data_IF_548907018720
#
_entry.id   IF_548907018720
#
_cell.length_a   1.000
_cell.length_b   1.000
_cell.length_c   1.000
_cell.angle_alpha   90.00
_cell.angle_beta   90.00
_cell.angle_gamma   90.00
#
_symmetry.space_group_name_H-M   'P 1'
#
loop_
_entity.id
_entity.type
_entity.pdbx_description
1 polymer ?
#
# COMPACT_ATOMS: atom_id res chain seq x y z
N UNK A 1 -25.18 34.15 -23.50
CA UNK A 1 -23.52 34.29 -23.35
C UNK A 1 -23.67 34.51 -21.87
N UNK A 2 -23.12 33.86 -20.94
CA UNK A 2 -22.08 34.41 -19.96
C UNK A 2 -21.32 33.90 -19.79
N UNK A 3 -20.00 34.05 -20.14
CA UNK A 3 -18.79 33.28 -19.67
C UNK A 3 -17.98 34.19 -18.15
N UNK A 4 -18.01 33.35 -17.62
CA UNK A 4 -17.27 33.71 -16.29
C UNK A 4 -17.25 32.63 -15.40
N UNK A 5 -16.20 31.31 -16.14
CA UNK A 5 -15.76 30.31 -15.03
C UNK A 5 -14.09 31.33 -14.24
N UNK A 6 -14.81 32.21 -13.06
CA UNK A 6 -14.13 32.80 -12.17
C UNK A 6 -13.33 31.55 -11.75
N UNK A 7 -12.26 31.65 -11.95
CA UNK A 7 -10.82 31.15 -10.53
C UNK A 7 -11.55 31.32 -9.21
N UNK A 8 -11.73 30.08 -8.92
CA UNK A 8 -12.47 29.90 -7.30
C UNK A 8 -11.32 28.68 -6.99
N UNK A 9 -9.92 29.44 -6.23
CA UNK A 9 -9.27 28.91 -5.54
C UNK A 9 -9.94 28.06 -4.98
N UNK A 10 -9.94 26.62 -5.21
CA UNK A 10 -10.86 26.10 -4.07
C UNK A 10 -9.71 24.91 -3.45
N UNK A 11 -9.84 23.87 -2.55
CA UNK A 11 -8.89 22.81 -2.05
C UNK A 11 -7.57 22.52 -2.83
N UNK A 12 -7.97 22.03 -3.98
CA UNK A 12 -7.30 21.07 -4.60
C UNK A 12 -5.87 22.26 -5.27
N UNK A 13 -6.11 23.34 -5.53
CA UNK A 13 -4.79 24.07 -5.52
C UNK A 13 -4.17 23.98 -4.87
N UNK A 14 -4.41 24.21 -3.32
CA UNK A 14 -3.57 24.30 -2.18
C UNK A 14 -3.48 22.77 -1.94
N UNK A 15 -3.78 21.57 -2.12
CA UNK A 15 -3.41 20.28 -2.10
C UNK A 15 -1.74 19.98 -2.68
N UNK A 16 -2.54 20.35 -4.37
CA UNK A 16 -1.35 19.99 -5.34
C UNK A 16 0.27 20.97 -5.01
N UNK A 17 -0.22 22.22 -4.67
CA UNK A 17 0.82 22.92 -4.27
C UNK A 17 1.73 22.18 -2.96
N UNK A 18 1.26 22.22 -1.89
CA UNK A 18 1.71 21.20 -1.23
C UNK A 18 2.16 20.06 -1.24
N UNK A 19 1.45 19.29 -2.46
CA UNK A 19 1.99 18.05 -2.48
C UNK A 19 3.66 18.38 -3.32
N UNK A 20 3.65 19.16 -3.99
CA UNK A 20 5.02 19.28 -4.94
C UNK A 20 6.18 19.95 -3.69
N UNK A 21 5.62 21.07 -2.70
CA UNK A 21 6.39 21.61 -1.68
C UNK A 21 7.14 20.19 -0.58
N UNK A 22 5.74 19.02 -0.25
CA UNK A 22 6.45 18.08 0.38
C UNK A 22 7.47 17.08 -0.33
N UNK A 23 7.14 17.08 -1.87
CA UNK A 23 8.03 16.10 -2.78
C UNK A 23 9.81 16.96 -2.34
N UNK A 24 9.44 17.84 -2.64
CA UNK A 24 10.74 18.75 -2.57
C UNK A 24 11.12 19.31 -1.41
N UNK A 25 10.73 18.65 -0.24
CA UNK A 25 11.53 18.66 0.99
C UNK A 25 11.22 20.57 1.47
N UNK A 26 10.27 21.45 0.86
CA UNK A 26 10.01 22.63 1.18
C UNK A 26 8.74 22.79 2.68
N UNK A 27 9.15 21.96 3.78
CA UNK A 27 8.24 21.49 4.41
C UNK A 27 7.47 22.82 4.95
N UNK A 28 7.90 24.24 5.21
CA UNK A 28 6.93 25.30 5.41
C UNK A 28 6.35 25.76 4.41
N UNK A 29 6.50 25.91 3.16
CA UNK A 29 6.20 26.21 2.31
C UNK A 29 4.78 25.26 2.22
N UNK A 30 5.18 23.49 2.15
CA UNK A 30 3.97 22.76 2.30
C UNK A 30 3.22 23.13 3.22
N UNK A 31 3.28 23.45 4.58
CA UNK A 31 2.54 23.48 5.41
C UNK A 31 1.76 25.20 5.51
N UNK A 32 2.41 25.98 4.98
CA UNK A 32 1.28 27.16 4.46
C UNK A 32 0.24 26.77 3.53
N UNK A 33 0.77 26.36 2.66
CA UNK A 33 -0.51 25.61 1.42
C UNK A 33 -1.45 24.99 2.31
N UNK A 34 -1.38 23.94 2.89
CA UNK A 34 -1.86 22.61 3.74
C UNK A 34 -3.00 23.93 4.52
N UNK A 35 -2.33 24.89 5.61
CA UNK A 35 -3.23 26.10 5.80
C UNK A 35 -4.29 26.79 5.33
N UNK A 36 -3.77 26.82 3.94
CA UNK A 36 -4.62 27.62 2.99
C UNK A 36 -5.84 27.00 2.34
N UNK A 37 -5.15 26.17 2.33
CA UNK A 37 -6.31 24.18 1.73
C UNK A 37 -7.42 24.04 3.15
N UNK A 38 -6.90 23.79 4.04
CA UNK A 38 -7.64 24.19 4.88
C UNK A 38 -8.80 25.60 5.55
N UNK A 39 -8.56 26.71 5.29
CA UNK A 39 -9.21 27.94 5.09
C UNK A 39 -10.18 27.47 3.91
N UNK A 40 -10.08 27.04 2.83
CA UNK A 40 -11.48 26.73 1.93
C UNK A 40 -11.67 25.91 1.73
N UNK A 41 -11.30 24.61 2.66
CA UNK A 41 -12.14 23.17 2.93
C UNK A 41 -12.89 23.66 3.19
N UNK A 42 -14.45 22.95 3.00
CA UNK A 42 -16.19 22.96 3.43
C UNK A 42 -15.64 21.65 4.48
N UNK A 43 -16.67 21.10 5.41
CA UNK A 43 -16.82 20.39 6.33
C UNK A 43 -17.22 19.04 5.62
N UNK A 44 -18.27 19.15 4.43
CA UNK A 44 -18.17 18.17 3.62
C UNK A 44 -17.91 17.63 2.70
N UNK A 45 -16.48 18.32 2.80
CA UNK A 45 -15.25 18.21 1.72
C UNK A 45 -14.05 16.97 2.09
N UNK A 46 -14.92 15.51 2.23
CA UNK A 46 -14.20 14.71 3.20
C UNK A 46 -12.40 14.62 2.45
N UNK A 47 -12.18 14.75 1.25
CA UNK A 47 -11.47 14.55 0.47
C UNK A 47 -10.12 15.70 0.68
N UNK A 48 -10.49 16.41 0.98
CA UNK A 48 -9.58 17.72 1.53
C UNK A 48 -8.72 17.27 2.77
N UNK A 49 -9.78 16.85 3.87
CA UNK A 49 -8.71 16.54 4.97
C UNK A 49 -8.64 15.04 4.70
N UNK A 50 -8.70 14.47 3.96
CA UNK A 50 -7.43 12.84 3.64
C UNK A 50 -6.35 13.57 2.93
N UNK A 51 -6.80 14.49 2.21
CA UNK A 51 -5.29 15.43 1.95
C UNK A 51 -4.65 16.20 2.88
N UNK A 52 -5.16 16.72 3.76
CA UNK A 52 -4.62 17.21 4.96
C UNK A 52 -3.58 16.10 5.60
N UNK A 53 -4.39 15.53 5.97
CA UNK A 53 -4.25 13.91 6.78
C UNK A 53 -2.57 13.55 6.43
N UNK A 54 -2.47 13.24 4.92
CA UNK A 54 -1.34 12.45 4.01
C UNK A 54 -0.79 13.25 3.59
N UNK A 55 -0.59 14.96 3.71
CA UNK A 55 0.10 15.69 3.82
C UNK A 55 0.90 16.35 5.06
N UNK A 56 0.56 16.36 5.78
CA UNK A 56 0.77 16.78 7.16
C UNK A 56 2.19 15.35 7.28
N UNK A 57 1.31 14.38 7.40
CA UNK A 57 2.03 13.16 7.46
C UNK A 57 3.55 13.19 6.74
N UNK A 58 3.24 13.90 5.43
CA UNK A 58 4.36 14.33 4.55
C UNK A 58 5.55 15.01 5.19
N UNK A 59 5.09 16.56 5.75
CA UNK A 59 6.12 17.26 6.41
C UNK A 59 6.03 16.48 7.63
N UNK A 60 6.14 15.53 8.11
CA UNK A 60 6.75 14.77 9.75
C UNK A 60 5.52 15.42 10.96
N UNK A 61 4.70 16.48 10.60
CA UNK A 61 3.83 17.04 11.39
C UNK A 61 3.15 16.34 12.23
N UNK A 62 3.17 15.65 13.15
CA UNK A 62 2.15 14.38 14.26
C UNK A 62 1.55 14.68 14.33
N UNK A 63 1.42 16.57 15.12
CA UNK A 63 0.88 17.33 15.84
C UNK A 63 -0.70 17.69 14.99
N UNK A 64 -0.53 17.94 13.61
CA UNK A 64 -1.53 18.48 12.88
C UNK A 64 -2.17 17.43 12.29
N UNK A 65 -2.08 15.73 12.15
CA UNK A 65 -2.36 14.98 11.77
C UNK A 65 -2.85 14.18 12.53
N UNK A 66 -2.75 14.43 13.81
CA UNK A 66 -4.27 14.11 14.98
C UNK A 66 -5.25 15.57 14.81
N UNK A 67 -4.39 16.53 14.84
CA UNK A 67 -5.00 17.55 15.20
C UNK A 67 -6.57 17.58 14.43
N UNK A 68 -6.09 17.05 12.61
CA UNK A 68 -6.96 16.81 11.85
C UNK A 68 -8.16 15.59 11.85
N UNK A 69 -7.31 14.75 12.10
CA UNK A 69 -8.27 13.69 12.58
C UNK A 69 -9.66 13.58 13.41
N UNK A 70 -8.99 14.72 14.77
CA UNK A 70 -9.85 14.13 15.34
C UNK A 70 -10.79 15.68 14.96
N UNK A 71 -10.60 16.55 14.10
CA UNK A 71 -11.79 17.32 13.82
C UNK A 71 -12.26 16.52 12.34
N UNK A 72 -11.86 15.70 11.93
CA UNK A 72 -12.37 15.06 10.85
C UNK A 72 -14.00 13.77 11.66
N UNK A 73 -13.49 13.15 12.96
CA UNK A 73 -13.82 12.61 13.78
C UNK A 73 -15.49 13.38 14.34
N UNK A 74 -15.35 14.45 14.44
CA UNK A 74 -16.34 15.35 14.89
C UNK A 74 -17.65 16.20 13.81
N UNK A 75 -16.91 15.38 12.48
CA UNK A 75 -17.90 15.57 11.59
C UNK A 75 -18.73 14.61 10.93
N UNK A 76 -19.51 13.15 11.58
CA UNK A 76 -19.71 12.00 11.32
C UNK A 76 -20.07 11.90 9.63
N UNK A 77 -20.71 11.01 8.81
CA UNK A 77 -20.09 9.83 9.71
C UNK A 77 -18.21 9.60 8.84
N UNK A 78 -17.00 8.86 9.70
CA UNK A 78 -16.11 8.32 9.59
C UNK A 78 -15.86 7.03 8.87
N UNK A 79 -15.65 7.30 7.22
CA UNK A 79 -15.87 6.02 6.27
C UNK A 79 -14.40 5.56 6.45
N UNK A 80 -14.54 3.77 5.91
CA UNK A 80 -13.24 3.40 5.35
C UNK A 80 -12.13 3.67 5.06
N UNK A 81 -12.60 4.72 4.05
CA UNK A 81 -11.62 5.76 3.40
C UNK A 81 -11.13 7.14 4.21
N UNK A 82 -11.73 7.22 5.17
CA UNK A 82 -10.96 8.31 5.93
C UNK A 82 -10.12 7.50 6.96
N UNK A 83 -10.47 6.29 7.77
CA UNK A 83 -9.28 5.43 8.68
C UNK A 83 -8.35 4.97 7.75
N UNK A 84 -8.45 4.57 6.78
CA UNK A 84 -7.51 4.12 5.73
C UNK A 84 -6.44 5.43 5.22
N UNK A 85 -7.05 6.75 5.43
CA UNK A 85 -6.10 7.86 5.01
C UNK A 85 -5.02 7.68 6.25
N UNK A 86 -5.75 7.51 7.71
CA UNK A 86 -5.35 7.94 8.90
C UNK A 86 -4.20 6.88 9.35
N UNK A 87 -4.80 5.69 8.60
CA UNK A 87 -3.79 4.34 9.31
C UNK A 87 -2.38 4.81 8.33
N UNK A 88 -2.61 5.51 6.98
CA UNK A 88 -1.52 5.51 6.19
C UNK A 88 -0.59 6.73 6.41
N UNK A 89 -1.16 7.32 7.05
CA UNK A 89 -0.12 9.05 7.78
C UNK A 89 0.63 8.59 9.43
N UNK A 90 -0.21 7.79 9.88
CA UNK A 90 0.50 6.95 10.94
C UNK A 90 1.87 5.90 10.88
N UNK A 91 1.28 5.22 9.61
CA UNK A 91 2.39 4.02 9.24
C UNK A 91 3.53 5.16 8.81
N UNK A 92 3.53 6.03 7.59
CA UNK A 92 4.33 7.44 7.41
C UNK A 92 4.98 7.64 8.34
N UNK A 93 4.48 8.38 9.48
CA UNK A 93 5.00 9.08 10.89
C UNK A 93 5.80 7.64 11.31
N UNK A 94 5.83 6.72 11.26
CA UNK A 94 6.09 5.36 11.83
C UNK A 94 5.62 5.63 13.60
N UNK A 95 4.14 5.68 13.21
CA UNK A 95 3.89 5.42 14.82
C UNK A 95 2.72 4.61 15.01
N UNK A 96 3.42 3.51 15.28
CA UNK A 96 2.56 2.32 15.51
C UNK A 96 1.64 2.02 16.94
N UNK A 97 2.24 3.06 17.56
CA UNK A 97 1.08 2.74 19.02
C UNK A 97 -0.44 3.53 18.60
N UNK A 98 -0.27 4.73 17.63
CA UNK A 98 -1.42 5.48 17.22
C UNK A 98 -2.15 4.52 15.85
N UNK A 99 -1.34 3.92 15.21
CA UNK A 99 -1.78 2.75 14.11
C UNK A 99 -2.90 1.87 14.66
N UNK A 100 -2.09 0.88 15.65
CA UNK A 100 -2.76 0.51 16.28
C UNK A 100 -3.91 0.45 16.71
N UNK A 101 -3.72 1.63 17.63
CA UNK A 101 -5.11 2.12 18.14
C UNK A 101 -6.38 3.00 17.08
N UNK A 102 -5.95 3.23 16.25
CA UNK A 102 -6.73 3.82 14.85
C UNK A 102 -7.44 2.33 14.44
N UNK A 103 -6.91 1.28 14.32
CA UNK A 103 -6.97 0.22 13.85
C UNK A 103 -8.02 -0.54 14.59
N UNK A 104 -8.03 -0.42 15.79
CA UNK A 104 -9.07 -1.41 17.01
C UNK A 104 -10.40 0.07 17.07
N UNK A 105 -9.99 0.99 17.17
CA UNK A 105 -11.57 2.41 16.54
C UNK A 105 -12.62 1.76 15.97
N UNK A 106 -11.15 1.16 14.72
CA UNK A 106 -12.40 0.59 13.52
C UNK A 106 -12.70 -0.31 13.51
N UNK A 107 -12.21 -1.23 14.07
CA UNK A 107 -12.53 -2.37 13.95
C UNK A 107 -13.72 -2.81 14.87
N UNK A 108 -14.01 -2.18 16.02
CA UNK A 108 -14.98 -2.15 16.88
C UNK A 108 -16.23 -1.35 16.05
N UNK A 109 -16.39 -0.14 15.05
CA UNK A 109 -16.95 0.23 14.40
C UNK A 109 -17.61 0.16 12.75
N UNK A 110 -16.62 -0.73 12.04
CA UNK A 110 -16.44 -0.96 10.81
C UNK A 110 -18.06 -1.80 10.58
N UNK A 111 -18.73 -1.32 9.48
CA UNK A 111 -19.75 -1.87 8.76
C UNK A 111 -19.63 -2.95 7.76
N UNK A 112 -18.52 -2.48 7.07
CA UNK A 112 -17.73 -3.12 6.27
C UNK A 112 -16.57 -3.47 6.47
N UNK A 113 -16.02 -4.42 6.13
CA UNK A 113 -14.38 -4.96 6.74
C UNK A 113 -13.30 -4.63 5.58
N UNK A 114 -12.96 -3.34 5.23
CA UNK A 114 -12.01 -3.32 4.04
C UNK A 114 -11.10 -4.02 4.09
N UNK A 115 -10.47 -4.59 3.59
CA UNK A 115 -8.84 -5.41 3.30
C UNK A 115 -7.82 -4.86 3.13
N UNK A 116 -7.75 -3.28 3.00
CA UNK A 116 -6.93 -2.68 2.56
C UNK A 116 -6.27 -1.73 3.96
N UNK A 117 -7.20 -1.33 4.92
CA UNK A 117 -6.71 -0.83 6.59
C UNK A 117 -6.15 -2.65 6.84
N UNK A 118 -6.68 -3.20 6.75
CA UNK A 118 -5.73 -4.69 7.34
C UNK A 118 -4.57 -4.76 6.52
N UNK A 119 -4.08 -4.40 5.20
CA UNK A 119 -3.09 -4.22 4.82
C UNK A 119 -2.49 -3.34 5.11
N UNK A 120 -2.45 -2.33 5.60
CA UNK A 120 -1.95 -0.74 5.69
C UNK A 120 -1.60 -1.68 7.02
N UNK A 121 -1.63 -1.81 8.26
CA UNK A 121 -1.81 -2.70 9.23
C UNK A 121 -0.65 -3.95 9.35
N UNK A 122 -0.48 -4.61 8.90
CA UNK A 122 -0.02 -5.99 8.60
C UNK A 122 1.60 -5.36 7.93
N UNK A 123 1.22 -4.56 6.57
CA UNK A 123 2.95 -3.66 6.31
C UNK A 123 3.63 -3.06 7.00
N UNK A 124 2.91 -2.20 8.09
CA UNK A 124 3.24 -1.39 9.22
C UNK A 124 4.10 -2.60 10.46
N UNK A 125 3.07 -3.24 10.62
CA UNK A 125 4.01 -4.13 11.68
C UNK A 125 5.01 -5.04 11.17
N UNK A 126 5.08 -5.58 9.73
CA UNK A 126 6.34 -6.32 8.96
C UNK A 126 7.18 -5.25 8.80
N UNK A 127 7.65 -3.60 8.95
CA UNK A 127 7.87 -3.75 8.58
C UNK A 127 8.95 -3.10 9.80
N UNK A 128 8.45 -3.23 11.15
CA UNK A 128 8.75 -2.70 11.83
C UNK A 128 9.53 -4.23 12.94
N UNK A 129 9.40 -5.53 12.42
CA UNK A 129 9.48 -6.49 12.04
C UNK A 129 8.83 -7.43 13.48
N UNK A 130 7.61 -6.43 13.87
CA UNK A 130 6.27 -7.12 14.59
C UNK A 130 5.86 -8.17 13.83
N UNK A 131 6.09 -8.95 13.59
CA UNK A 131 5.22 -10.57 12.67
C UNK A 131 4.64 -10.98 13.29
N UNK A 132 4.74 -11.30 14.57
CA UNK A 132 3.90 -11.81 15.52
C UNK A 132 2.36 -11.17 15.75
N UNK A 133 2.16 -9.59 15.60
CA UNK A 133 1.08 -8.83 15.67
C UNK A 133 1.07 -9.07 14.06
N UNK A 134 1.58 -8.51 12.96
CA UNK A 134 1.22 -8.95 11.59
C UNK A 134 0.51 -10.51 11.47
N UNK A 135 0.97 -11.37 11.49
CA UNK A 135 0.28 -12.50 11.91
C UNK A 135 -1.60 -12.91 12.26
N UNK A 136 -1.53 -12.32 13.69
CA UNK A 136 -2.57 -11.77 14.21
C UNK A 136 -3.66 -11.31 13.55
N UNK A 137 -3.27 -10.21 13.02
CA UNK A 137 -3.92 -9.08 11.97
C UNK A 137 -4.43 -10.04 10.88
N UNK A 138 -3.71 -10.86 10.27
CA UNK A 138 -4.48 -11.50 9.50
C UNK A 138 -4.92 -12.90 9.52
N UNK A 139 -4.52 -13.48 10.62
CA UNK A 139 -5.62 -14.82 11.18
C UNK A 139 -7.21 -14.07 11.65
N UNK A 140 -7.35 -13.06 12.29
CA UNK A 140 -8.51 -12.18 12.49
C UNK A 140 -8.72 -11.91 11.40
N UNK A 141 -8.57 -11.60 10.35
CA UNK A 141 -8.79 -11.36 8.80
C UNK A 141 -9.96 -12.30 8.38
N UNK A 142 -8.87 -13.01 8.55
CA UNK A 142 -9.28 -14.52 7.54
C UNK A 142 -10.57 -15.19 8.30
N UNK A 143 -10.31 -15.86 9.29
CA UNK A 143 -11.65 -15.59 10.70
C UNK A 143 -12.97 -14.88 10.32
N UNK A 144 -12.67 -13.44 10.11
CA UNK A 144 -13.50 -12.20 10.43
C UNK A 144 -14.64 -12.67 8.50
N UNK A 145 -14.20 -13.15 8.10
CA UNK A 145 -14.74 -13.51 6.14
C UNK A 145 -14.63 -15.04 6.15
N UNK A 146 -14.75 -15.59 7.27
CA UNK A 146 -14.87 -16.83 6.93
C UNK A 146 -14.04 -17.63 6.08
N UNK A 147 -12.72 -17.09 6.23
CA UNK A 147 -11.35 -17.83 4.65
C UNK A 147 -12.36 -17.22 3.65
N UNK A 148 -13.03 -16.24 2.97
CA UNK A 148 -13.28 -15.80 1.74
C UNK A 148 -12.32 -14.33 1.74
N UNK A 149 -11.38 -14.71 0.98
CA UNK A 149 -10.44 -13.52 0.60
C UNK A 149 -10.93 -12.33 -0.09
N UNK A 150 -9.99 -11.94 -0.95
CA UNK A 150 -8.61 -11.83 -0.98
C UNK A 150 -7.56 -11.67 -0.13
N UNK A 151 -6.94 -12.50 0.87
CA UNK A 151 -5.55 -12.28 1.61
C UNK A 151 -4.50 -12.23 0.37
N UNK A 152 -4.33 -13.03 -0.36
CA UNK A 152 -2.99 -12.80 -1.34
C UNK A 152 -2.41 -11.19 -1.30
N UNK A 153 -2.51 -10.54 -0.98
CA UNK A 153 -1.89 -9.26 -0.77
C UNK A 153 -1.04 -9.41 0.80
N UNK A 154 -1.85 -9.83 1.47
CA UNK A 154 -1.06 -10.30 2.62
C UNK A 154 0.06 -11.31 2.93
N UNK A 155 -0.40 -12.05 2.19
CA UNK A 155 0.52 -13.35 2.24
C UNK A 155 1.77 -13.25 1.25
N UNK A 156 1.65 -12.22 0.54
CA UNK A 156 2.60 -11.61 -0.68
C UNK A 156 3.78 -10.85 0.17
N UNK A 157 3.27 -10.06 1.24
CA UNK A 157 3.79 -8.90 2.06
C UNK A 157 4.97 -10.41 2.93
N UNK A 158 3.64 -11.08 3.73
CA UNK A 158 4.83 -12.32 4.69
C UNK A 158 5.73 -12.89 3.70
N UNK A 159 5.62 -13.05 2.48
CA UNK A 159 6.50 -14.06 1.98
C UNK A 159 7.94 -13.06 1.44
N UNK A 160 7.73 -12.11 1.06
CA UNK A 160 8.99 -10.83 0.96
C UNK A 160 9.59 -10.90 2.26
N UNK A 161 9.13 -11.04 3.40
CA UNK A 161 9.57 -10.30 4.78
C UNK A 161 10.26 -11.47 5.49
N UNK A 162 9.97 -13.01 4.97
CA UNK A 162 10.69 -14.02 5.25
C UNK A 162 11.66 -14.25 4.62
N UNK A 163 11.43 -13.92 3.26
CA UNK A 163 12.63 -13.57 2.30
C UNK A 163 13.92 -13.08 2.73
N UNK A 164 13.58 -12.21 3.46
CA UNK A 164 14.58 -11.04 4.18
C UNK A 164 15.15 -11.73 5.48
N UNK A 165 14.08 -12.53 6.26
CA UNK A 165 14.91 -13.05 7.26
C UNK A 165 15.16 -14.22 6.78
N UNK A 166 15.60 -14.50 5.21
CA UNK A 166 16.45 -16.20 4.97
C UNK A 166 15.66 -17.34 5.95
N UNK A 167 14.00 -17.09 6.35
CA UNK A 167 13.08 -18.41 6.17
C UNK A 167 12.66 -18.71 5.19
N UNK A 168 13.23 -19.28 4.17
CA UNK A 168 12.47 -19.95 3.02
C UNK A 168 11.32 -20.77 3.04
N UNK A 169 11.13 -21.64 3.83
CA UNK A 169 10.01 -22.51 4.17
C UNK A 169 8.93 -21.87 4.57
N UNK A 170 8.67 -20.78 5.37
CA UNK A 170 8.00 -19.70 5.32
C UNK A 170 7.22 -19.14 4.71
N UNK A 171 8.23 -18.68 4.16
CA UNK A 171 8.41 -17.34 2.66
C UNK A 171 7.46 -18.27 1.57
N UNK A 172 7.73 -19.80 1.19
CA UNK A 172 7.08 -20.57 0.56
C UNK A 172 5.94 -20.84 0.70
N UNK A 173 5.69 -21.03 1.86
CA UNK A 173 4.41 -20.98 2.31
C UNK A 173 3.32 -19.91 2.17
N UNK A 174 3.63 -18.55 2.36
CA UNK A 174 3.07 -17.70 1.77
C UNK A 174 3.01 -17.54 0.47
N UNK A 175 4.01 -17.72 -0.80
CA UNK A 175 3.73 -17.74 -1.65
C UNK A 175 2.56 -18.91 -2.03
N UNK A 176 2.51 -19.88 -1.76
CA UNK A 176 1.67 -20.41 -2.24
C UNK A 176 -0.01 -20.56 -1.83
N UNK A 177 -0.21 -19.61 -0.28
CA UNK A 177 -0.93 -19.68 -0.14
C UNK A 177 -1.32 -18.19 -1.13
N UNK A 178 -0.70 -17.38 -1.16
CA UNK A 178 -1.13 -16.26 -2.50
C UNK A 178 -1.44 -16.73 -3.77
N UNK A 179 -0.51 -17.38 -4.21
CA UNK A 179 -1.12 -18.31 -5.29
C UNK A 179 -2.59 -18.75 -5.55
N UNK A 180 -2.42 -19.47 -4.31
CA UNK A 180 -3.85 -20.24 -4.56
C UNK A 180 -5.29 -19.23 -4.61
N UNK A 181 -5.34 -18.72 -4.82
CA UNK A 181 -6.25 -17.49 -4.20
C UNK A 181 -6.39 -16.64 -5.38
N UNK A 182 -4.96 -16.51 -6.15
CA UNK A 182 -5.46 -15.99 -7.28
C UNK A 182 -6.51 -16.77 -8.89
N UNK A 183 -7.78 -16.52 -8.70
CA UNK A 183 -8.53 -17.19 -9.91
C UNK A 183 -8.61 -16.06 -11.03
N UNK A 184 -7.66 -15.02 -10.80
CA UNK A 184 -7.60 -14.12 -12.54
C UNK A 184 -6.11 -13.65 -12.10
N UNK A 185 -5.45 -14.95 -12.92
CA UNK A 185 -3.31 -14.27 -12.95
C UNK A 185 -3.89 -12.60 -13.35
N UNK A 186 -4.42 -12.28 -14.58
CA UNK A 186 -4.13 -10.91 -15.49
C UNK A 186 -4.29 -9.67 -15.05
N UNK A 187 -4.82 -9.78 -13.78
CA UNK A 187 -4.91 -8.71 -13.04
C UNK A 187 -3.76 -8.66 -11.97
N UNK A 188 -2.49 -9.07 -11.86
CA UNK A 188 -1.40 -9.14 -10.77
C UNK A 188 0.20 -9.14 -11.63
N UNK A 189 0.73 -8.79 -10.93
CA UNK A 189 2.06 -8.43 -11.09
C UNK A 189 2.67 -9.49 -9.99
N UNK A 190 2.56 -10.28 -10.19
CA UNK A 190 3.25 -12.10 -9.42
C UNK A 190 4.79 -12.03 -9.59
N UNK A 191 4.94 -11.77 -10.63
CA UNK A 191 6.67 -11.19 -11.22
C UNK A 191 7.41 -10.65 -10.22
N UNK A 192 7.08 -9.86 -9.32
CA UNK A 192 8.31 -9.02 -8.29
C UNK A 192 8.45 -9.85 -6.83
N UNK A 193 7.21 -11.12 -6.64
CA UNK A 193 7.36 -11.70 -5.50
C UNK A 193 8.36 -13.23 -6.13
N UNK A 194 7.93 -13.55 -7.44
CA UNK A 194 8.75 -14.97 -7.83
C UNK A 194 10.26 -14.05 -8.30
N UNK A 195 10.64 -13.13 -8.73
CA UNK A 195 11.53 -12.41 -8.90
C UNK A 195 12.57 -12.29 -8.18
N UNK A 196 11.86 -12.04 -6.62
CA UNK A 196 12.51 -12.19 -5.57
C UNK A 196 13.20 -13.22 -4.76
N UNK A 197 12.09 -14.19 -4.88
CA UNK A 197 13.00 -15.76 -4.72
C UNK A 197 13.89 -16.19 -5.79
N UNK A 198 13.99 -16.02 -6.59
CA UNK A 198 14.67 -16.27 -8.13
C UNK A 198 16.23 -16.19 -7.25
N UNK A 199 16.18 -14.26 -7.15
CA UNK A 199 17.33 -13.70 -6.71
C UNK A 199 18.09 -14.31 -5.33
N UNK A 200 17.05 -14.43 -4.28
CA UNK A 200 17.50 -15.35 -3.28
C UNK A 200 17.96 -16.68 -3.46
N UNK A 201 17.87 -17.81 -4.55
CA UNK A 201 18.21 -18.72 -4.89
C UNK A 201 19.65 -18.45 -5.82
N UNK A 202 19.55 -17.26 -6.36
CA UNK A 202 21.17 -17.34 -7.07
C UNK A 202 22.18 -16.70 -5.62
N UNK A 203 21.50 -16.01 -4.76
CA UNK A 203 22.69 -15.46 -4.56
C UNK A 203 23.02 -16.48 -2.84
N UNK A 204 22.19 -16.75 -2.36
CA UNK A 204 22.19 -18.36 -1.72
C UNK A 204 22.96 -19.95 -2.20
N UNK A 205 23.41 -19.50 -3.82
CA UNK A 205 23.45 -20.96 -4.67
C UNK A 205 22.31 -21.80 -4.17
N UNK A 206 21.50 -21.85 -3.91
CA UNK A 206 20.36 -22.58 -3.72
C UNK A 206 19.95 -23.12 -4.82
N UNK A 207 19.68 -24.77 -5.23
CA UNK A 207 18.89 -25.27 -6.36
C UNK A 207 17.10 -24.98 -5.76
N UNK A 208 16.70 -23.97 -6.12
CA UNK A 208 15.27 -23.56 -5.52
C UNK A 208 14.20 -23.41 -6.54
N UNK A 209 14.40 -23.76 -7.58
CA UNK A 209 13.60 -23.29 -8.62
C UNK A 209 12.89 -24.23 -8.92
N UNK A 210 13.16 -25.85 -8.60
CA UNK A 210 12.54 -26.51 -8.53
C UNK A 210 11.10 -26.66 -8.06
N UNK A 211 11.31 -26.21 -6.39
CA UNK A 211 10.26 -26.10 -5.17
C UNK A 211 9.60 -24.84 -6.26
N UNK A 212 9.82 -23.96 -6.63
CA UNK A 212 8.79 -22.89 -7.09
C UNK A 212 8.26 -23.37 -8.18
N UNK A 213 8.10 -24.06 -9.05
CA UNK A 213 7.90 -25.35 -10.18
C UNK A 213 6.44 -26.15 -9.50
N UNK A 214 6.61 -26.81 -8.31
CA UNK A 214 5.89 -27.49 -7.87
C UNK A 214 5.46 -26.71 -7.39
N UNK A 215 5.29 -25.34 -6.77
CA UNK A 215 4.40 -24.89 -6.05
C UNK A 215 3.36 -24.38 -7.53
N UNK A 216 4.05 -23.75 -8.34
CA UNK A 216 2.59 -23.14 -9.67
C UNK A 216 2.34 -24.48 -10.07
N UNK A 217 2.87 -25.83 -10.47
CA UNK A 217 1.65 -27.02 -10.50
C UNK A 217 0.75 -27.30 -9.46
N UNK A 218 1.17 -27.09 -8.43
CA UNK A 218 -0.08 -27.36 -7.29
C UNK A 218 -1.03 -26.36 -7.28
N UNK A 219 -0.61 -24.97 -8.18
CA UNK A 219 -1.62 -23.82 -7.68
C UNK A 219 -2.10 -24.16 -9.40
N UNK A 220 -2.07 -24.79 -10.76
CA UNK A 220 -2.15 -25.25 -11.84
C UNK A 220 -2.00 -23.75 -12.50
N UNK A 221 -0.56 -23.30 -12.40
CA UNK A 221 0.00 -22.40 -13.21
C UNK A 221 1.22 -22.32 -14.00
N UNK A 222 0.75 -23.64 -15.17
CA UNK A 222 1.45 -23.94 -16.38
C UNK A 222 2.61 -23.00 -17.47
N UNK A 223 1.25 -22.05 -17.49
CA UNK A 223 2.34 -20.70 -18.07
C UNK A 223 3.18 -19.95 -17.62
N UNK A 224 3.41 -20.27 -16.54
CA UNK A 224 4.27 -19.02 -15.56
C UNK A 224 5.56 -20.11 -15.44
N UNK A 225 5.62 -21.23 -15.51
CA UNK A 225 7.00 -21.68 -15.88
C UNK A 225 7.54 -21.58 -16.91
N UNK A 226 7.02 -21.89 -18.05
CA UNK A 226 7.35 -21.38 -19.10
C UNK A 226 8.03 -19.80 -19.20
N UNK A 227 7.52 -19.22 -18.55
CA UNK A 227 7.99 -17.95 -18.71
C UNK A 227 9.31 -17.62 -18.00
N UNK A 228 9.58 -18.31 -16.92
CA UNK A 228 10.30 -18.25 -16.12
C UNK A 228 11.49 -19.43 -16.63
N UNK A 229 10.99 -20.33 -16.80
CA UNK A 229 12.34 -20.93 -18.11
C UNK A 229 13.02 -20.63 -19.33
N UNK A 230 12.32 -19.16 -19.68
CA UNK A 230 12.55 -18.48 -20.67
C UNK A 230 13.32 -17.17 -20.55
N UNK A 231 13.29 -16.73 -18.76
CA UNK A 231 13.92 -15.61 -17.88
C UNK A 231 14.51 -16.46 -17.59
N UNK A 232 15.27 -17.28 -17.01
CA UNK A 232 16.56 -18.28 -16.99
C UNK A 232 17.57 -18.42 -17.90
N UNK A 233 17.24 -18.30 -18.95
CA UNK A 233 17.96 -18.77 -19.77
C UNK A 233 18.87 -17.49 -20.79
N UNK A 234 18.48 -16.36 -20.60
CA UNK A 234 19.19 -15.58 -21.37
C UNK A 234 20.30 -14.77 -20.11
N UNK A 235 21.55 -14.60 -20.12
CA UNK A 235 22.15 -14.04 -19.63
C UNK A 235 22.03 -12.28 -19.61
N UNK A 236 21.81 -12.07 -20.76
CA UNK A 236 21.40 -10.34 -20.75
C UNK A 236 20.38 -9.88 -20.07
N UNK A 237 19.19 -10.58 -20.48
CA UNK A 237 18.23 -10.06 -19.12
C UNK A 237 18.95 -10.41 -17.70
N UNK A 238 19.89 -10.93 -16.94
CA UNK A 238 20.16 -11.55 -15.33
C UNK A 238 20.66 -9.96 -15.56
N UNK A 239 21.48 -9.49 -16.58
CA UNK A 239 22.22 -8.35 -15.85
C UNK A 239 21.28 -6.95 -16.01
N UNK A 240 20.18 -6.67 -16.58
CA UNK A 240 19.15 -5.52 -16.89
C UNK A 240 17.99 -5.80 -15.71
N UNK A 241 17.93 -7.00 -15.43
CA UNK A 241 17.13 -7.21 -13.73
C UNK A 241 18.33 -6.87 -12.66
N UNK A 242 19.05 -6.91 -12.65
CA UNK A 242 20.86 -6.86 -11.61
C UNK A 242 20.76 -5.17 -11.53
N UNK A 243 20.60 -4.44 -12.55
CA UNK A 243 20.96 -3.18 -12.81
C UNK A 243 19.58 -2.70 -11.76
N UNK A 244 18.06 -3.14 -11.81
CA UNK A 244 17.18 -2.11 -11.94
C UNK A 244 16.40 -3.05 -10.24
N UNK A 245 16.84 -3.77 -9.61
CA UNK A 245 16.06 -4.35 -8.89
C UNK A 245 16.68 -4.23 -7.13
N UNK A 246 15.99 -2.76 -6.69
CA UNK A 246 16.07 -2.74 -5.29
C UNK A 246 15.93 -3.72 -4.60
N UNK A 247 16.58 -3.69 -3.30
CA UNK A 247 16.00 -4.70 -2.22
C UNK A 247 15.03 -4.89 -1.66
N UNK A 248 14.25 -6.14 -0.99
CA UNK A 248 13.11 -6.38 -0.81
C UNK A 248 12.61 -5.21 0.12
N UNK A 249 13.26 -4.51 1.17
CA UNK A 249 12.77 -3.68 2.18
C UNK A 249 12.82 -2.25 0.98
N UNK A 250 13.67 -1.89 0.12
CA UNK A 250 13.17 -0.49 -0.61
C UNK A 250 11.62 -1.13 -1.92
N UNK A 251 12.03 -2.65 -2.56
CA UNK A 251 10.84 -2.67 -2.76
C UNK A 251 9.30 -2.87 -2.52
N UNK A 252 9.47 -2.75 -0.98
CA UNK A 252 8.20 -2.76 -0.20
C UNK A 252 7.61 -0.86 0.23
N UNK A 253 8.91 -0.81 -0.16
CA UNK A 253 8.99 0.80 0.04
C UNK A 253 8.42 1.53 -0.94
N UNK A 254 8.98 1.48 -2.47
CA UNK A 254 8.43 1.65 -3.49
C UNK A 254 7.18 1.10 -4.03
N UNK A 255 6.75 -0.30 -3.83
CA UNK A 255 5.70 -0.48 -3.88
C UNK A 255 4.59 0.42 -2.71
N UNK A 256 4.52 1.12 -2.47
CA UNK A 256 4.10 1.99 -1.08
C UNK A 256 4.22 3.54 -1.85
N UNK A 257 5.37 3.79 -2.52
CA UNK A 257 5.42 4.73 -3.42
C UNK A 257 4.33 5.17 -4.64
N UNK A 258 4.58 3.90 -5.29
CA UNK A 258 3.49 3.14 -6.60
C UNK A 258 2.17 3.26 -6.15
N UNK A 259 1.57 2.63 -5.10
CA UNK A 259 0.46 2.73 -4.67
C UNK A 259 -0.18 4.02 -4.08
N UNK A 260 0.99 4.83 -3.38
CA UNK A 260 0.48 6.64 -3.60
C UNK A 260 0.43 7.46 -4.94
N UNK A 261 1.16 7.17 -6.20
CA UNK A 261 1.78 7.65 -7.02
C UNK A 261 0.35 7.42 -8.02
N UNK A 262 -0.79 5.86 -7.82
CA UNK A 262 -1.49 5.33 -8.70
C UNK A 262 -2.96 5.71 -8.63
N UNK A 263 -3.23 6.32 -7.15
CA UNK A 263 -4.15 7.03 -6.63
C UNK A 263 -4.52 8.58 -6.12
N UNK A 264 -3.20 9.12 -6.63
CA UNK A 264 -3.18 10.38 -6.42
C UNK A 264 -3.31 11.09 -7.76
N UNK A 265 -3.84 10.75 -8.93
CA UNK A 265 -3.89 11.37 -9.90
C UNK A 265 -5.44 11.81 -10.17
N UNK A 266 -5.95 13.00 -10.42
CA UNK A 266 -7.62 13.21 -10.78
C UNK A 266 -7.84 11.84 -12.01
N UNK A 267 -8.21 11.22 -12.46
CA UNK A 267 -9.10 10.79 -13.39
C UNK A 267 -10.07 12.09 -14.07
N UNK A 268 -9.67 12.30 -15.12
CA UNK A 268 -10.59 12.66 -16.52
C UNK A 268 -12.02 12.62 -15.96
N UNK A 269 -12.35 13.66 -15.27
CA UNK A 269 -13.81 14.41 -14.61
C UNK A 269 -14.61 14.71 -16.59
N UNK A 270 -14.75 13.44 -17.60
CA UNK A 270 -15.27 13.58 -18.67
C UNK A 270 -16.60 13.61 -18.30
N UNK A 271 -17.41 14.96 -18.71
CA UNK A 271 -18.76 15.39 -18.79
C UNK A 271 -19.60 14.38 -19.52
N UNK A 272 -20.31 13.37 -18.42
CA UNK A 272 -21.63 12.75 -19.57
C UNK A 272 -23.24 13.44 -19.07
N UNK A 273 -23.33 14.80 -19.81
CA UNK A 273 -24.73 15.00 -19.57
C UNK A 273 -25.29 14.55 -20.55
N UNK A 274 -26.08 13.53 -20.50
CA UNK A 274 -27.73 13.07 -21.25
C UNK A 274 -28.52 12.81 -20.85
#
# INVERSE_FOLDING_TARGET
MKREDEDKINWTIYSNLAAIYVKVKHFEKAESALKMLEKVARPEEREAFHFLLSLYAGTGNQGEVYRVWNYLKSVPPVTNKSHLRMLQSLRRLNDIEGLTKCFEEWKSSCITYDMRLVGTVIRASLSQGLCEEALSVLEEAIKRREGKGPFWRAHKMFAFFYLEKRKEDLALHHLEAALSEAKDYNRWNHSRVISAFLKYYEEEKIDGVEKLRQIFKNCNLDEICVTIEASTNTIEEKEVLRSKLLGPHQLLKEESEISQGHEDLPGDVHSESE
#
